data_IF_691934493788
#
_entry.id   IF_691934493788
#
_cell.length_a   1.000
_cell.length_b   1.000
_cell.length_c   1.000
_cell.angle_alpha   90.00
_cell.angle_beta   90.00
_cell.angle_gamma   90.00
#
_symmetry.space_group_name_H-M   'P 1'
#
loop_
_entity.id
_entity.type
_entity.pdbx_description
1 polymer ?
#
# COMPACT_ATOMS: atom_id res chain seq x y z
N UNK A 1 -5.09 -97.99 19.46
CA UNK A 1 -6.22 -97.81 18.78
C UNK A 1 -6.58 -96.35 19.08
N UNK A 2 -6.39 -95.07 18.67
CA UNK A 2 -6.45 -93.61 19.17
C UNK A 2 -7.23 -92.61 17.74
N UNK A 3 -8.64 -92.84 18.44
CA UNK A 3 -9.51 -91.99 17.94
C UNK A 3 -9.34 -90.39 17.53
N UNK A 4 -8.81 -89.40 17.02
CA UNK A 4 -8.77 -88.37 16.79
C UNK A 4 -10.12 -87.43 16.40
N UNK A 5 -10.60 -86.78 17.12
CA UNK A 5 -11.69 -85.74 17.06
C UNK A 5 -11.08 -84.77 16.47
N UNK A 6 -11.66 -83.78 14.96
CA UNK A 6 -11.27 -82.83 14.87
C UNK A 6 -12.18 -81.89 15.31
N UNK A 7 -12.09 -80.73 15.90
CA UNK A 7 -12.90 -79.88 16.54
C UNK A 7 -12.58 -78.58 15.33
N UNK A 8 -13.79 -78.33 14.64
CA UNK A 8 -14.20 -77.02 13.47
C UNK A 8 -13.79 -75.32 14.61
N UNK A 9 -12.96 -74.70 14.42
CA UNK A 9 -13.10 -73.95 15.17
C UNK A 9 -14.19 -72.89 14.13
N UNK A 10 -14.87 -72.20 14.23
CA UNK A 10 -15.74 -71.34 13.53
C UNK A 10 -15.63 -69.63 13.82
N UNK A 11 -14.43 -68.69 13.32
CA UNK A 11 -14.16 -67.43 13.88
C UNK A 11 -15.18 -66.75 13.08
N UNK A 12 -16.26 -66.40 13.78
CA UNK A 12 -17.16 -64.94 13.73
C UNK A 12 -16.41 -63.73 13.47
N UNK A 13 -16.30 -63.62 12.56
CA UNK A 13 -15.49 -61.77 11.64
C UNK A 13 -16.26 -60.96 12.53
N UNK A 14 -16.64 -60.16 13.47
CA UNK A 14 -17.70 -59.04 13.55
C UNK A 14 -16.95 -57.64 12.32
N UNK A 15 -17.97 -57.58 11.58
CA UNK A 15 -17.24 -56.20 10.44
C UNK A 15 -18.13 -55.46 11.46
N UNK A 16 -16.98 -54.43 12.38
CA UNK A 16 -17.15 -53.01 12.45
C UNK A 16 -17.55 -51.90 11.64
N UNK A 17 -18.81 -52.20 10.95
CA UNK A 17 -18.97 -50.94 10.15
C UNK A 17 -18.93 -49.21 10.86
N UNK A 18 -17.85 -48.51 10.82
CA UNK A 18 -18.09 -47.39 11.57
C UNK A 18 -18.62 -46.11 9.94
N UNK A 19 -19.55 -46.22 10.38
CA UNK A 19 -19.94 -44.93 9.69
C UNK A 19 -19.50 -43.96 9.99
N UNK A 20 -18.92 -42.96 8.76
CA UNK A 20 -18.36 -42.02 9.12
C UNK A 20 -19.32 -41.02 8.83
N UNK A 21 -19.78 -40.74 9.17
CA UNK A 21 -20.71 -39.04 9.06
C UNK A 21 -19.93 -38.03 8.95
N UNK A 22 -19.84 -37.88 7.29
CA UNK A 22 -19.03 -36.55 7.01
C UNK A 22 -20.03 -35.25 7.58
N UNK A 23 -19.82 -34.66 8.51
CA UNK A 23 -20.28 -33.53 8.84
C UNK A 23 -19.80 -32.85 7.59
N UNK A 24 -21.33 -32.40 6.99
CA UNK A 24 -20.77 -31.23 5.82
C UNK A 24 -20.33 -30.16 6.76
N UNK A 25 -19.10 -29.83 6.58
CA UNK A 25 -18.79 -28.16 7.12
C UNK A 25 -20.11 -26.95 6.90
N UNK A 26 -20.59 -26.25 7.55
CA UNK A 26 -21.40 -25.59 7.21
C UNK A 26 -21.25 -24.71 6.19
N UNK A 27 -22.13 -23.88 5.31
CA UNK A 27 -21.90 -23.39 4.17
C UNK A 27 -21.00 -22.23 4.85
N UNK A 28 -19.74 -21.31 4.52
CA UNK A 28 -19.12 -20.47 5.22
C UNK A 28 -19.49 -19.35 4.20
N UNK A 29 -20.66 -18.56 5.28
CA UNK A 29 -20.93 -17.39 5.06
C UNK A 29 -20.26 -16.79 3.85
N UNK A 30 -20.31 -16.11 2.45
CA UNK A 30 -19.51 -15.56 1.51
C UNK A 30 -19.14 -14.16 2.24
N UNK A 31 -17.90 -14.26 2.60
CA UNK A 31 -16.88 -13.03 2.92
C UNK A 31 -17.40 -11.40 2.36
N UNK A 32 -17.77 -10.92 3.47
CA UNK A 32 -17.96 -9.52 2.52
C UNK A 32 -16.84 -9.00 1.91
N UNK A 33 -16.76 -8.76 0.21
CA UNK A 33 -15.87 -8.68 -0.66
C UNK A 33 -15.86 -6.85 -0.42
N UNK A 34 -14.73 -6.11 -0.94
CA UNK A 34 -14.59 -4.98 -1.22
C UNK A 34 -14.15 -5.18 -2.71
N UNK A 35 -13.76 -4.23 -3.97
CA UNK A 35 -13.86 -3.89 -5.07
C UNK A 35 -12.43 -4.81 -5.21
N UNK A 36 -11.39 -4.29 -4.49
CA UNK A 36 -10.70 -5.04 -4.45
C UNK A 36 -9.94 -6.58 -3.82
N UNK A 37 -11.02 -6.80 -3.26
CA UNK A 37 -10.50 -8.25 -2.67
C UNK A 37 -9.75 -9.43 -3.20
N UNK A 38 -10.03 -9.41 -4.35
CA UNK A 38 -8.98 -10.47 -5.29
C UNK A 38 -8.06 -10.24 -5.52
N UNK A 39 -7.57 -8.99 -6.10
CA UNK A 39 -6.39 -8.50 -6.43
C UNK A 39 -5.23 -8.48 -6.09
N UNK A 40 -4.26 -7.94 -6.88
CA UNK A 40 -2.44 -8.00 -6.56
C UNK A 40 -1.86 -6.90 -6.69
N UNK A 41 -1.48 -6.01 -6.12
CA UNK A 41 -1.60 -4.25 -5.82
C UNK A 41 0.23 -4.51 -5.98
N UNK A 42 0.65 -3.72 -6.95
CA UNK A 42 1.88 -3.21 -7.22
C UNK A 42 1.67 -1.73 -6.56
N UNK A 43 2.51 -1.42 -5.36
CA UNK A 43 2.85 0.32 -4.84
C UNK A 43 3.91 0.76 -5.22
N UNK A 44 3.84 2.03 -6.22
CA UNK A 44 4.82 2.33 -7.14
C UNK A 44 4.81 4.06 -6.61
N UNK A 45 6.27 4.16 -6.70
CA UNK A 45 6.57 5.80 -6.95
C UNK A 45 6.65 6.13 -8.35
N UNK A 46 5.96 7.26 -8.98
CA UNK A 46 5.94 7.75 -10.24
C UNK A 46 7.16 8.33 -10.27
N UNK A 47 7.94 9.24 -9.73
CA UNK A 47 9.01 9.76 -9.47
C UNK A 47 10.35 8.62 -9.43
N UNK A 48 10.31 7.48 -9.31
CA UNK A 48 11.20 6.70 -9.06
C UNK A 48 11.32 5.65 -9.77
N UNK A 49 10.04 5.48 -10.84
CA UNK A 49 9.99 4.29 -11.57
C UNK A 49 10.45 4.68 -13.01
N UNK A 50 10.07 5.20 -13.60
CA UNK A 50 10.95 5.66 -14.87
C UNK A 50 10.50 6.63 -15.44
N UNK A 51 11.87 7.60 -15.88
CA UNK A 51 11.40 8.85 -16.76
C UNK A 51 10.94 8.71 -17.81
N UNK A 52 10.09 9.17 -18.25
CA UNK A 52 9.75 9.10 -19.93
C UNK A 52 9.47 10.65 -20.36
N UNK A 53 9.61 11.80 -19.80
CA UNK A 53 9.65 12.72 -20.60
C UNK A 53 10.71 13.57 -19.87
N UNK A 54 11.76 13.89 -20.41
CA UNK A 54 12.74 14.73 -19.63
C UNK A 54 12.39 16.34 -19.96
N UNK A 55 11.56 16.37 -20.85
CA UNK A 55 11.27 18.18 -20.68
C UNK A 55 10.59 18.86 -19.22
N UNK A 56 10.51 17.39 -18.37
CA UNK A 56 9.30 17.82 -16.88
C UNK A 56 10.54 17.94 -16.21
N UNK A 57 12.10 17.49 -16.20
CA UNK A 57 12.76 17.55 -15.27
C UNK A 57 13.55 19.10 -14.97
N UNK A 58 13.23 19.76 -15.69
CA UNK A 58 13.51 21.33 -15.12
C UNK A 58 12.62 22.20 -14.08
N UNK A 59 12.16 21.35 -13.64
CA UNK A 59 11.32 22.38 -12.35
C UNK A 59 11.90 22.65 -11.47
N UNK A 60 11.41 23.82 -10.37
CA UNK A 60 12.48 23.61 -9.06
C UNK A 60 12.20 22.02 -7.88
N UNK A 61 13.21 21.93 -7.64
CA UNK A 61 13.18 20.56 -6.45
C UNK A 61 13.84 19.61 -7.38
N UNK A 62 14.22 19.19 -8.88
CA UNK A 62 14.91 18.44 -9.60
C UNK A 62 16.52 18.44 -9.25
N UNK A 63 16.60 17.44 -8.23
CA UNK A 63 18.18 17.09 -8.41
C UNK A 63 18.10 15.67 -8.01
N UNK A 64 18.62 14.82 -9.01
CA UNK A 64 18.46 13.39 -9.14
C UNK A 64 19.55 12.27 -8.45
N UNK A 65 20.09 13.28 -7.63
CA UNK A 65 21.75 12.94 -6.86
C UNK A 65 21.33 12.58 -5.41
N UNK A 66 20.90 13.29 -4.93
CA UNK A 66 19.61 13.89 -3.79
C UNK A 66 18.95 12.83 -3.89
N UNK A 67 18.56 12.17 -2.64
CA UNK A 67 17.23 11.05 -2.15
C UNK A 67 16.06 11.89 -1.44
N UNK A 68 16.41 13.53 -0.97
CA UNK A 68 15.11 14.40 -1.14
C UNK A 68 14.34 14.71 -1.92
N UNK A 69 14.72 14.64 -3.10
CA UNK A 69 14.56 15.58 -4.25
C UNK A 69 13.99 14.85 -5.43
N UNK A 70 13.13 15.63 -6.39
CA UNK A 70 12.78 14.68 -7.70
C UNK A 70 13.69 14.01 -8.54
N UNK A 71 13.44 12.91 -9.25
CA UNK A 71 14.59 12.21 -9.85
C UNK A 71 14.04 12.04 -11.60
N UNK A 72 13.03 12.94 -11.38
CA UNK A 72 12.45 12.44 -12.84
C UNK A 72 11.63 11.70 -13.56
N UNK A 73 11.53 10.61 -12.73
CA UNK A 73 10.43 9.56 -13.19
C UNK A 73 8.83 10.06 -13.24
N UNK A 74 8.52 9.33 -14.28
CA UNK A 74 6.56 10.25 -14.58
C UNK A 74 5.58 9.34 -15.26
N UNK A 75 4.47 10.00 -15.28
CA UNK A 75 3.48 9.17 -15.71
C UNK A 75 3.53 8.79 -17.19
N UNK A 76 4.54 9.02 -17.75
CA UNK A 76 5.02 8.72 -19.35
C UNK A 76 5.56 7.64 -18.89
N UNK A 77 6.48 7.28 -18.51
CA UNK A 77 7.61 6.59 -17.94
C UNK A 77 7.05 5.14 -17.60
N UNK A 78 6.30 5.53 -15.96
CA UNK A 78 4.92 4.30 -15.59
C UNK A 78 4.13 4.45 -16.80
N UNK A 79 3.57 5.05 -17.49
CA UNK A 79 2.48 4.40 -18.21
C UNK A 79 3.29 3.48 -19.76
N UNK A 80 4.63 3.56 -20.27
CA UNK A 80 5.08 3.00 -20.83
C UNK A 80 4.39 3.32 -22.54
N UNK A 81 4.60 2.03 -23.22
CA UNK A 81 4.15 1.70 -24.61
C UNK A 81 2.96 1.45 -24.90
N UNK A 82 2.18 0.81 -23.47
CA UNK A 82 1.44 0.16 -23.38
C UNK A 82 1.31 -1.17 -24.14
N UNK A 83 2.28 -1.78 -24.47
CA UNK A 83 2.25 -2.86 -25.02
C UNK A 83 3.54 -3.68 -24.84
N UNK A 84 3.33 -5.09 -24.65
CA UNK A 84 3.97 -6.18 -24.03
C UNK A 84 5.66 -5.97 -24.37
N UNK A 85 6.47 -6.50 -23.65
CA UNK A 85 7.82 -6.35 -23.52
C UNK A 85 8.07 -4.50 -23.03
N UNK A 86 7.69 -3.79 -22.99
CA UNK A 86 7.83 -2.02 -22.34
C UNK A 86 8.72 -2.50 -20.54
N UNK A 87 8.55 -1.17 -20.54
CA UNK A 87 9.10 -1.09 -18.78
C UNK A 87 8.08 -0.43 -18.15
N UNK A 88 6.91 -0.08 -18.94
CA UNK A 88 5.73 0.75 -17.71
C UNK A 88 4.55 -0.20 -17.62
N UNK A 89 3.30 0.13 -17.64
CA UNK A 89 2.27 -0.50 -17.15
C UNK A 89 1.95 -2.13 -17.82
N UNK A 90 2.68 -2.47 -18.81
CA UNK A 90 2.55 -3.69 -19.40
C UNK A 90 3.77 -4.89 -18.48
N UNK A 91 4.95 -4.15 -17.74
CA UNK A 91 5.68 -4.99 -17.38
C UNK A 91 5.25 -4.83 -16.10
N UNK A 92 4.48 -4.61 -15.31
CA UNK A 92 3.66 -4.61 -14.17
C UNK A 92 2.19 -5.60 -14.29
N UNK A 93 1.91 -5.53 -15.29
CA UNK A 93 0.44 -6.65 -16.04
C UNK A 93 1.55 -8.13 -16.22
N UNK A 94 2.33 -7.85 -16.69
CA UNK A 94 3.56 -9.17 -17.09
C UNK A 94 3.74 -9.99 -15.82
N UNK A 95 3.99 -9.25 -14.75
CA UNK A 95 4.15 -10.00 -13.16
C UNK A 95 3.06 -10.40 -12.40
N UNK A 96 1.54 -10.02 -13.20
CA UNK A 96 1.08 -11.00 -12.30
C UNK A 96 -0.11 -9.94 -11.70
N UNK A 97 0.52 -8.67 -11.75
CA UNK A 97 -0.52 -7.35 -10.43
C UNK A 97 -1.57 -7.10 -11.40
N UNK A 98 -2.49 -7.18 -10.77
CA UNK A 98 -4.08 -6.55 -11.18
C UNK A 98 -4.36 -5.19 -11.03
N UNK A 99 -3.92 -4.55 -9.78
CA UNK A 99 -4.23 -3.46 -9.86
C UNK A 99 -2.73 -2.46 -8.98
N UNK A 100 -2.71 -1.39 -9.46
CA UNK A 100 -1.76 -0.53 -9.58
C UNK A 100 -1.87 0.65 -8.74
N UNK A 101 -0.92 0.70 -7.36
CA UNK A 101 -1.55 1.73 -6.22
C UNK A 101 -0.10 2.71 -6.43
N UNK A 102 -0.46 4.25 -6.60
CA UNK A 102 -0.39 5.09 -7.05
C UNK A 102 0.11 6.12 -5.88
N UNK A 103 1.59 6.80 -5.62
CA UNK A 103 1.19 7.90 -4.09
C UNK A 103 0.88 9.00 -4.98
N UNK A 104 0.77 10.27 -4.39
CA UNK A 104 -0.44 11.30 -4.50
C UNK A 104 0.60 11.69 -6.02
N UNK A 105 -0.53 12.34 -6.62
CA UNK A 105 -0.14 12.95 -8.12
C UNK A 105 -0.50 14.57 -8.11
N UNK A 106 -0.84 14.93 -7.05
CA UNK A 106 -1.18 16.53 -6.47
C UNK A 106 0.35 17.71 -6.62
N UNK A 107 -0.27 18.46 -6.80
CA UNK A 107 0.91 19.87 -6.93
C UNK A 107 1.64 19.80 -5.20
N UNK A 108 2.89 19.87 -5.22
CA UNK A 108 3.55 19.94 -3.84
C UNK A 108 3.65 21.07 -3.84
N UNK A 109 4.13 21.42 -2.19
CA UNK A 109 4.59 22.92 -1.76
C UNK A 109 6.38 22.82 -2.55
N UNK A 110 6.32 24.53 -2.55
CA UNK A 110 7.88 24.32 -3.13
C UNK A 110 8.69 24.35 -2.54
N UNK A 111 9.80 23.35 -3.24
CA UNK A 111 10.84 22.88 -2.60
C UNK A 111 11.52 24.01 -1.76
N UNK A 112 12.08 23.22 -0.36
CA UNK A 112 12.97 23.43 0.57
C UNK A 112 14.27 23.08 0.52
N UNK A 113 15.35 23.99 1.07
CA UNK A 113 16.54 23.38 0.76
C UNK A 113 16.70 21.75 1.59
N UNK A 114 15.77 21.38 2.18
CA UNK A 114 16.36 19.76 3.06
C UNK A 114 15.51 19.13 2.13
N UNK A 115 14.58 19.07 0.93
CA UNK A 115 14.06 18.72 0.36
C UNK A 115 12.79 18.93 -0.59
N UNK A 116 12.09 18.09 -1.56
CA UNK A 116 10.76 18.61 -2.30
C UNK A 116 9.97 17.49 -1.89
N UNK A 117 8.87 17.59 -2.54
CA UNK A 117 7.37 16.69 -2.37
C UNK A 117 7.17 15.94 -3.74
N UNK A 118 8.68 14.82 -3.89
CA UNK A 118 8.46 13.99 -4.57
C UNK A 118 7.67 12.50 -4.44
N UNK A 119 7.75 12.67 -3.09
CA UNK A 119 6.09 11.73 -2.47
C UNK A 119 4.94 11.94 -2.60
N UNK A 120 4.67 12.87 -3.26
CA UNK A 120 3.34 13.36 -3.18
C UNK A 120 2.44 13.72 -1.50
N UNK A 121 3.14 14.23 -0.71
CA UNK A 121 2.41 13.77 0.62
C UNK A 121 2.45 15.22 1.16
N UNK A 122 3.11 16.43 0.15
CA UNK A 122 2.66 17.69 0.44
C UNK A 122 2.39 18.90 0.14
N UNK A 123 0.92 18.08 -0.47
CA UNK A 123 0.32 19.04 -1.60
C UNK A 123 -0.28 20.18 -0.85
N UNK A 124 -0.24 21.36 -2.18
CA UNK A 124 -0.70 22.13 -2.02
C UNK A 124 -1.94 22.61 -2.70
N UNK A 125 -1.96 21.94 -4.38
CA UNK A 125 -2.92 22.18 -4.71
C UNK A 125 -3.66 20.79 -5.70
N UNK A 126 -4.35 20.41 -5.20
CA UNK A 126 -5.06 19.07 -5.11
C UNK A 126 -6.18 18.69 -6.27
N UNK A 127 -6.01 19.76 -7.01
CA UNK A 127 -7.12 19.93 -8.21
C UNK A 127 -6.27 19.71 -9.57
N UNK A 128 -5.06 19.80 -9.80
CA UNK A 128 -3.71 19.69 -10.85
C UNK A 128 -2.77 18.81 -10.35
N UNK A 129 -2.63 17.83 -11.45
CA UNK A 129 -1.38 16.60 -11.20
C UNK A 129 0.05 18.11 -11.30
N UNK A 130 0.76 17.23 -10.74
CA UNK A 130 2.45 17.46 -10.51
C UNK A 130 2.86 17.86 -11.81
N UNK A 131 3.74 19.06 -11.98
CA UNK A 131 4.13 19.28 -12.84
C UNK A 131 5.65 18.21 -13.58
N UNK A 132 6.27 18.06 -12.33
CA UNK A 132 7.28 17.25 -12.13
C UNK A 132 6.53 15.77 -12.69
N UNK A 133 5.18 15.22 -12.73
CA UNK A 133 4.60 13.89 -12.84
C UNK A 133 3.78 14.14 -14.23
N UNK A 134 3.85 15.21 -14.92
CA UNK A 134 3.16 15.49 -15.91
C UNK A 134 1.93 16.30 -16.07
N UNK A 135 1.36 15.92 -17.32
CA UNK A 135 0.10 16.74 -17.66
C UNK A 135 -1.47 15.99 -16.91
N UNK A 136 -2.45 16.65 -17.07
CA UNK A 136 -3.81 16.09 -17.02
C UNK A 136 -4.08 15.05 -18.34
N UNK A 137 -3.14 14.79 -19.29
CA UNK A 137 -3.46 14.42 -20.81
C UNK A 137 -2.60 13.15 -20.02
N UNK A 138 -1.41 13.27 -19.60
CA UNK A 138 -0.48 11.69 -19.41
C UNK A 138 -1.62 11.30 -18.17
N UNK A 139 -1.89 11.96 -17.56
CA UNK A 139 -2.86 10.67 -16.58
C UNK A 139 -3.92 10.25 -17.28
N UNK A 140 -4.41 11.13 -18.41
CA UNK A 140 -5.66 10.15 -18.97
C UNK A 140 -5.47 9.19 -19.91
N UNK A 141 -3.69 9.06 -20.41
CA UNK A 141 -2.90 8.29 -21.21
C UNK A 141 -2.86 7.00 -20.11
N UNK A 142 -2.34 7.33 -18.88
CA UNK A 142 -2.17 6.37 -18.07
C UNK A 142 -2.96 5.60 -17.23
N UNK A 143 -4.56 6.02 -17.37
CA UNK A 143 -5.36 5.59 -16.90
C UNK A 143 -6.09 4.78 -18.23
N UNK A 144 -6.39 5.13 -19.52
CA UNK A 144 -6.48 4.58 -20.66
C UNK A 144 -5.50 3.20 -21.12
N UNK A 145 -4.42 3.43 -20.27
CA UNK A 145 -3.53 2.21 -20.57
C UNK A 145 -3.59 1.19 -19.70
N UNK A 146 -3.78 1.39 -18.54
CA UNK A 146 -4.30 0.68 -17.46
C UNK A 146 -5.73 -0.09 -17.65
N UNK A 147 -6.93 0.44 -17.96
CA UNK A 147 -7.98 0.34 -18.36
C UNK A 147 -7.71 -0.89 -19.77
N UNK A 148 -7.07 -0.58 -20.55
CA UNK A 148 -6.70 -1.45 -21.54
C UNK A 148 -6.11 -2.95 -21.27
N UNK A 149 -5.17 -2.68 -20.22
CA UNK A 149 -4.34 -4.50 -19.80
C UNK A 149 -5.46 -4.65 -18.79
N UNK A 150 -6.26 -4.34 -18.23
CA UNK A 150 -7.31 -4.68 -17.27
C UNK A 150 -6.30 -4.38 -15.60
N UNK A 151 -5.71 -3.43 -15.89
CA UNK A 151 -5.59 -3.16 -14.37
C UNK A 151 -6.00 -2.12 -13.85
N UNK A 152 -6.46 -2.48 -12.39
CA UNK A 152 -6.90 -1.45 -11.88
C UNK A 152 -6.07 -0.34 -11.29
N UNK A 153 -7.12 0.96 -10.94
CA UNK A 153 -5.95 2.20 -10.45
C UNK A 153 -6.36 2.27 -9.16
N UNK A 154 -5.18 2.48 -8.04
CA UNK A 154 -5.50 3.18 -6.68
C UNK A 154 -4.80 4.53 -6.98
N UNK A 155 -5.54 5.07 -6.18
CA UNK A 155 -5.21 6.64 -5.50
C UNK A 155 -4.59 6.79 -4.05
N UNK A 156 -3.11 6.98 -3.94
CA UNK A 156 -2.73 7.62 -2.47
C UNK A 156 -3.65 8.76 -2.49
N UNK A 157 -4.15 9.32 -1.20
CA UNK A 157 -4.96 10.73 -1.16
C UNK A 157 -5.00 10.71 0.57
N UNK A 158 -4.62 12.17 0.37
CA UNK A 158 -3.86 13.11 1.62
C UNK A 158 -5.21 13.97 2.59
N UNK A 159 -5.72 13.49 3.42
CA UNK A 159 -7.18 14.13 3.93
C UNK A 159 -6.96 14.79 5.25
N UNK A 160 -5.53 14.57 5.64
CA UNK A 160 -5.34 15.31 6.93
C UNK A 160 -4.78 16.46 7.04
N UNK A 161 -3.54 16.44 6.35
CA UNK A 161 -3.12 17.97 6.15
C UNK A 161 -2.75 18.23 4.72
N UNK A 162 -2.18 19.70 4.86
CA UNK A 162 -1.16 20.22 3.56
C UNK A 162 0.23 20.64 3.58
N UNK A 163 0.61 21.13 2.33
CA UNK A 163 2.31 21.54 2.76
C UNK A 163 2.21 22.77 3.92
N UNK A 164 3.22 22.82 4.14
CA UNK A 164 3.77 23.91 4.96
C UNK A 164 3.75 25.12 4.94
N UNK A 165 2.15 25.92 5.08
CA UNK A 165 1.55 27.32 4.57
C UNK A 165 1.47 27.96 5.86
N UNK A 166 1.22 27.25 6.64
CA UNK A 166 0.26 28.32 7.99
C UNK A 166 1.85 28.31 8.97
N UNK A 167 1.66 29.65 9.35
CA UNK A 167 3.29 30.21 10.45
C UNK A 167 2.42 30.71 11.41
N UNK A 168 3.00 30.69 12.68
CA UNK A 168 2.67 30.74 14.27
C UNK A 168 3.20 31.83 14.68
N UNK A 169 2.48 32.78 15.19
CA UNK A 169 3.59 34.30 16.06
C UNK A 169 3.09 34.18 17.37
N UNK A 170 4.17 33.44 18.05
CA UNK A 170 3.25 32.67 19.38
C UNK A 170 2.70 31.62 19.05
N UNK A 171 1.52 31.61 19.73
CA UNK A 171 0.20 30.68 19.63
C UNK A 171 -0.70 31.61 18.20
N UNK A 172 -0.23 32.23 17.72
CA UNK A 172 -1.72 32.81 16.77
C UNK A 172 -1.17 32.43 15.25
N UNK A 173 -2.06 31.54 14.93
CA UNK A 173 -1.92 31.14 13.38
C UNK A 173 -1.73 31.93 12.18
N UNK A 174 -1.04 31.96 11.16
CA UNK A 174 -1.10 33.23 10.02
C UNK A 174 -0.94 32.18 8.68
N UNK A 175 -1.25 33.36 7.73
CA UNK A 175 -0.81 32.71 6.60
C UNK A 175 0.06 33.84 6.09
N UNK A 176 1.56 33.68 5.62
CA UNK A 176 2.07 34.80 5.04
C UNK A 176 1.19 35.30 4.29
N UNK A 177 2.02 36.59 3.47
CA UNK A 177 1.24 37.49 2.74
C UNK A 177 1.05 37.48 1.53
N UNK A 178 2.54 36.22 1.18
CA UNK A 178 2.85 35.86 -0.53
C UNK A 178 2.49 34.34 -0.60
N UNK A 179 1.90 33.83 0.16
CA UNK A 179 1.13 32.35 0.34
C UNK A 179 -0.59 32.55 0.48
N UNK A 180 -0.91 33.86 0.90
CA UNK A 180 -2.34 34.03 1.14
C UNK A 180 -3.55 32.82 -0.04
N UNK A 181 -3.02 32.45 -1.30
CA UNK A 181 -3.72 31.79 -2.21
C UNK A 181 -2.87 30.50 -2.43
N UNK A 182 -1.81 30.39 -1.38
CA UNK A 182 -1.22 29.03 -2.14
C UNK A 182 -1.65 27.62 -1.88
N UNK A 183 -2.77 27.56 -1.63
CA UNK A 183 -3.25 26.01 -1.79
C UNK A 183 -5.21 26.61 -2.54
N UNK A 184 -5.17 25.21 -3.37
CA UNK A 184 -5.97 25.04 -4.18
C UNK A 184 -6.77 23.11 -3.68
N UNK A 185 -8.19 23.24 -3.85
CA UNK A 185 -9.16 24.53 -4.09
C UNK A 185 -9.28 25.32 -2.92
N UNK A 186 -9.93 26.97 -3.10
CA UNK A 186 -9.73 27.87 -2.45
C UNK A 186 -9.94 27.69 -0.43
N UNK A 187 -10.97 27.08 -0.39
CA UNK A 187 -11.42 26.76 1.02
C UNK A 187 -10.17 26.14 1.92
N UNK A 188 -9.10 25.70 0.89
CA UNK A 188 -7.79 25.48 2.11
C UNK A 188 -7.09 26.82 2.34
N UNK A 189 -7.32 28.17 2.22
CA UNK A 189 -6.62 28.96 2.26
C UNK A 189 -7.42 29.42 3.75
N UNK A 190 -8.63 29.13 3.99
CA UNK A 190 -9.29 29.71 5.30
C UNK A 190 -8.90 28.80 6.59
N UNK A 191 -8.38 29.93 7.07
CA UNK A 191 -7.61 29.26 8.93
C UNK A 191 -8.57 28.46 9.36
N UNK A 192 -9.97 28.76 9.26
CA UNK A 192 -10.94 27.95 9.86
C UNK A 192 -11.00 26.84 9.54
N UNK A 193 -10.62 26.16 8.65
CA UNK A 193 -10.75 24.73 8.04
C UNK A 193 -9.20 24.12 8.73
N UNK A 194 -8.32 24.84 9.92
CA UNK A 194 -7.63 23.92 10.32
C UNK A 194 -7.60 23.94 11.67
N UNK A 195 -6.62 23.21 12.61
CA UNK A 195 -6.76 23.34 13.99
C UNK A 195 -5.76 24.27 14.83
N UNK A 196 -5.10 24.77 13.96
CA UNK A 196 -4.12 25.52 14.64
C UNK A 196 -3.28 25.08 15.59
N UNK A 197 -2.94 24.69 16.40
CA UNK A 197 -2.60 24.14 17.33
C UNK A 197 -1.28 24.25 17.60
N UNK A 198 0.02 24.40 16.54
CA UNK A 198 0.91 23.93 15.72
C UNK A 198 1.47 22.47 16.06
N UNK A 199 2.99 22.71 16.00
CA UNK A 199 4.06 21.50 15.54
C UNK A 199 3.23 20.22 17.09
N UNK A 200 2.66 18.95 16.67
CA UNK A 200 2.35 17.97 17.60
C UNK A 200 2.75 16.81 17.18
N UNK A 201 4.50 17.09 16.43
CA UNK A 201 5.38 15.40 16.05
C UNK A 201 5.56 14.55 16.86
N UNK A 202 5.88 15.24 18.27
CA UNK A 202 6.31 13.91 18.82
C UNK A 202 4.96 13.58 19.74
N UNK A 203 3.62 13.25 19.32
CA UNK A 203 2.73 12.97 20.16
C UNK A 203 2.44 11.84 19.24
N UNK A 204 3.16 10.63 19.20
CA UNK A 204 2.49 9.48 19.28
C UNK A 204 1.52 8.24 19.87
N UNK A 205 1.05 8.96 21.02
CA UNK A 205 0.38 8.33 21.97
C UNK A 205 -1.03 8.11 21.17
N UNK A 206 -1.83 7.58 22.12
CA UNK A 206 -3.20 7.60 21.84
C UNK A 206 -4.25 9.29 22.21
N UNK A 207 -5.22 9.59 21.63
CA UNK A 207 -5.48 11.19 22.06
C UNK A 207 -5.83 12.04 21.02
N UNK A 208 -6.54 13.13 21.60
CA UNK A 208 -6.35 14.37 20.57
C UNK A 208 -5.25 14.96 19.91
N UNK A 209 -4.32 14.97 20.61
CA UNK A 209 -2.97 15.12 19.68
C UNK A 209 -2.21 14.89 18.69
N UNK A 210 -2.81 13.42 18.46
CA UNK A 210 -2.70 12.88 17.10
C UNK A 210 -4.01 13.62 16.19
N UNK A 211 -4.53 14.16 16.58
CA UNK A 211 -5.99 14.94 15.33
C UNK A 211 -5.76 15.89 15.12
N UNK A 212 -5.19 16.76 16.20
CA UNK A 212 -5.49 18.15 16.45
C UNK A 212 -4.11 18.78 15.98
N UNK A 213 -2.89 18.75 15.98
CA UNK A 213 -1.80 19.37 15.24
C UNK A 213 -0.48 19.13 14.57
N UNK A 214 -0.16 20.11 13.99
CA UNK A 214 0.51 19.82 12.67
C UNK A 214 1.41 18.60 12.93
N UNK A 215 2.01 18.10 11.84
CA UNK A 215 2.44 16.78 11.68
C UNK A 215 3.89 17.32 11.00
N UNK A 216 5.13 17.53 11.82
CA UNK A 216 6.49 17.67 10.73
C UNK A 216 6.03 19.20 9.98
N UNK A 217 5.44 20.17 10.91
CA UNK A 217 4.82 21.03 10.16
C UNK A 217 3.94 21.09 9.00
N UNK A 218 3.41 20.53 8.56
CA UNK A 218 2.00 19.99 7.63
C UNK A 218 1.29 20.63 8.25
N UNK A 219 0.57 21.89 8.12
CA UNK A 219 -0.65 22.19 8.41
C UNK A 219 -1.84 21.25 8.52
N UNK A 220 -2.15 21.19 9.74
CA UNK A 220 -3.33 20.01 10.03
C UNK A 220 -4.59 20.54 9.52
N UNK A 221 -5.68 19.83 9.04
CA UNK A 221 -6.61 20.11 8.54
C UNK A 221 -8.07 19.52 9.94
N UNK A 222 -8.82 20.72 9.80
CA UNK A 222 -10.24 20.27 11.08
C UNK A 222 -10.71 19.13 10.02
N UNK A 223 -10.74 17.90 10.07
CA UNK A 223 -11.17 17.03 9.14
C UNK A 223 -12.50 16.78 9.89
N UNK A 224 -13.18 17.04 11.15
CA UNK A 224 -14.28 16.66 11.56
C UNK A 224 -15.42 18.05 10.85
N UNK A 225 -15.25 18.86 10.51
CA UNK A 225 -15.59 20.19 10.04
C UNK A 225 -16.46 19.75 8.65
N UNK A 226 -17.56 19.98 8.46
CA UNK A 226 -18.56 19.53 7.31
C UNK A 226 -17.68 20.48 6.01
N UNK A 227 -18.06 21.42 5.83
CA UNK A 227 -17.08 22.23 4.67
C UNK A 227 -15.74 21.29 4.52
N UNK A 228 -14.67 20.58 5.10
CA UNK A 228 -13.67 19.93 5.13
C UNK A 228 -13.78 18.50 4.38
N UNK A 229 -15.08 17.69 5.23
CA UNK A 229 -15.15 16.39 4.74
C UNK A 229 -15.95 16.46 3.23
N UNK A 230 -16.97 17.56 3.16
CA UNK A 230 -17.99 17.59 1.69
C UNK A 230 -16.45 18.65 0.67
N UNK A 231 -15.68 18.88 0.99
CA UNK A 231 -14.80 19.56 0.37
C UNK A 231 -13.54 18.72 -0.41
N UNK A 232 -13.73 17.46 0.39
CA UNK A 232 -12.39 16.43 0.03
C UNK A 232 -13.16 15.07 -0.91
N UNK A 233 -14.79 15.65 -0.37
CA UNK A 233 -15.24 14.19 -1.21
C UNK A 233 -15.22 15.38 -3.12
N UNK A 234 -15.87 16.58 -2.69
CA UNK A 234 -15.22 17.21 -4.15
C UNK A 234 -14.14 16.85 -4.76
N UNK A 235 -13.31 17.52 -3.79
CA UNK A 235 -12.16 17.14 -4.88
C UNK A 235 -12.21 15.37 -5.40
N UNK A 236 -11.84 14.77 -4.46
CA UNK A 236 -11.76 13.68 -4.76
C UNK A 236 -12.85 12.65 -5.45
N UNK A 237 -13.75 13.06 -5.47
CA UNK A 237 -14.72 12.67 -6.32
C UNK A 237 -14.34 13.10 -7.84
N UNK A 238 -14.02 14.26 -8.06
CA UNK A 238 -13.59 14.77 -9.42
C UNK A 238 -12.72 13.67 -9.62
N UNK A 239 -11.48 13.33 -9.43
CA UNK A 239 -10.53 12.43 -9.27
C UNK A 239 -11.03 10.86 -10.05
N UNK A 240 -11.75 10.54 -9.40
CA UNK A 240 -13.07 9.45 -9.84
C UNK A 240 -13.50 9.61 -10.91
N UNK A 241 -13.96 10.57 -11.17
CA UNK A 241 -14.72 11.00 -12.37
C UNK A 241 -13.66 10.95 -13.80
N UNK A 242 -12.84 11.80 -13.72
CA UNK A 242 -11.72 12.07 -14.58
C UNK A 242 -10.93 11.20 -15.09
N UNK A 243 -10.37 10.21 -14.30
CA UNK A 243 -9.80 9.48 -14.21
C UNK A 243 -9.83 7.83 -13.58
N UNK A 244 -10.92 7.99 -13.67
CA UNK A 244 -11.13 5.86 -13.12
C UNK A 244 -10.47 5.51 -12.19
N UNK A 245 -10.15 5.99 -11.11
CA UNK A 245 -9.60 5.54 -9.94
C UNK A 245 -10.69 4.80 -9.34
N UNK A 246 -10.78 3.50 -8.82
CA UNK A 246 -11.29 2.28 -8.52
C UNK A 246 -11.26 1.69 -6.89
N UNK A 247 -10.22 2.89 -6.63
CA UNK A 247 -10.16 2.82 -4.67
C UNK A 247 -9.04 3.96 -4.53
N UNK A 248 -8.86 4.41 -2.55
CA UNK A 248 -7.99 5.09 -1.97
C UNK A 248 -7.12 4.43 -1.23
N UNK A 249 -6.17 4.81 -1.49
CA UNK A 249 -5.53 4.71 -0.25
C UNK A 249 -5.08 5.94 0.94
N UNK A 250 -6.21 6.04 2.12
CA UNK A 250 -6.02 6.89 2.83
C UNK A 250 -5.03 7.47 3.81
N UNK A 251 -3.50 8.30 3.41
CA UNK A 251 -2.89 8.94 3.81
C UNK A 251 -2.68 8.96 5.42
N UNK A 252 -2.31 8.79 6.16
CA UNK A 252 -2.20 9.31 8.02
C UNK A 252 -3.76 8.78 8.41
N UNK A 253 -4.81 8.20 8.05
CA UNK A 253 -6.05 7.80 8.47
C UNK A 253 -6.12 7.73 10.07
N UNK A 254 -5.06 7.81 10.67
CA UNK A 254 -5.12 7.55 12.13
C UNK A 254 -4.79 8.71 12.73
N UNK A 255 -4.88 9.96 11.97
CA UNK A 255 -4.54 11.57 12.61
C UNK A 255 -5.84 12.13 11.96
N UNK A 256 -6.90 11.31 11.23
CA UNK A 256 -8.08 12.00 11.02
C UNK A 256 -9.18 11.83 11.90
N UNK A 257 -10.31 12.95 12.48
CA UNK A 257 -11.35 12.77 12.76
C UNK A 257 -11.80 11.18 13.33
N UNK A 258 -12.26 10.50 14.31
CA UNK A 258 -13.44 9.77 14.35
C UNK A 258 -14.12 10.09 13.41
N UNK A 259 -14.88 10.77 13.15
CA UNK A 259 -16.31 10.44 12.34
C UNK A 259 -16.25 11.21 10.64
N UNK A 260 -14.72 11.27 10.36
CA UNK A 260 -14.42 11.71 9.14
C UNK A 260 -14.63 10.78 7.97
N UNK A 261 -14.61 9.57 8.40
CA UNK A 261 -15.17 8.30 7.41
C UNK A 261 -16.41 8.03 7.28
N UNK A 262 -16.98 8.18 8.06
CA UNK A 262 -18.44 8.50 8.26
C UNK A 262 -19.24 9.20 7.47
N UNK A 263 -18.54 10.63 7.35
CA UNK A 263 -19.39 11.55 6.79
C UNK A 263 -18.70 11.50 4.78
N UNK A 264 -17.19 11.26 4.38
CA UNK A 264 -17.12 11.40 3.56
C UNK A 264 -16.90 9.92 2.96
N UNK A 265 -16.64 8.80 3.37
CA UNK A 265 -16.86 7.70 2.43
C UNK A 265 -18.24 7.59 1.95
N UNK A 266 -19.70 7.63 2.50
CA UNK A 266 -20.66 7.58 1.43
C UNK A 266 -20.57 8.24 0.26
N UNK A 267 -20.34 9.58 0.53
CA UNK A 267 -20.29 10.57 -0.75
C UNK A 267 -19.00 10.11 -1.92
N UNK A 268 -18.44 9.89 -1.80
CA UNK A 268 -17.28 8.73 -2.33
C UNK A 268 -18.01 8.00 -3.04
N UNK A 269 -18.29 6.85 -2.03
CA UNK A 269 -19.01 5.75 -2.87
C UNK A 269 -20.00 6.10 -4.23
N UNK A 270 -20.77 7.07 -3.43
CA UNK A 270 -21.57 7.10 -4.43
C UNK A 270 -21.25 7.81 -5.73
N UNK A 271 -20.60 8.63 -5.61
CA UNK A 271 -19.51 9.27 -6.59
C UNK A 271 -18.89 8.06 -7.53
N UNK A 272 -18.21 7.01 -7.05
CA UNK A 272 -17.94 6.01 -7.71
C UNK A 272 -19.02 5.33 -8.54
N UNK A 273 -20.23 5.48 -7.89
CA UNK A 273 -21.36 4.15 -8.53
C UNK A 273 -21.84 5.18 -9.45
N UNK A 274 -21.82 6.75 -9.87
CA UNK A 274 -22.03 7.27 -10.76
C UNK A 274 -21.71 7.08 -12.04
N UNK A 275 -20.62 6.69 -11.55
CA UNK A 275 -19.82 6.37 -13.38
C UNK A 275 -19.37 4.98 -13.03
N UNK A 276 -20.06 4.18 -12.39
CA UNK A 276 -20.37 2.50 -12.85
C UNK A 276 -18.81 1.91 -11.98
N UNK A 277 -18.74 2.26 -10.98
CA UNK A 277 -17.53 1.62 -9.91
C UNK A 277 -18.38 1.30 -8.66
N UNK A 278 -19.16 0.14 -8.87
CA UNK A 278 -20.62 0.12 -7.87
C UNK A 278 -19.71 -0.70 -6.77
N UNK A 279 -18.38 -0.78 -6.41
CA UNK A 279 -17.64 -1.24 -5.19
C UNK A 279 -15.82 -0.89 -5.23
N UNK A 280 -16.32 0.95 -4.92
CA UNK A 280 -15.02 1.07 -4.19
C UNK A 280 -14.38 0.52 -3.27
N UNK A 281 -13.10 0.86 -3.39
CA UNK A 281 -12.12 0.35 -2.26
C UNK A 281 -11.33 1.40 -1.58
N UNK A 282 -11.78 1.78 0.20
CA UNK A 282 -10.92 2.90 0.54
C UNK A 282 -10.38 1.88 1.79
N UNK A 283 -9.16 2.00 1.62
CA UNK A 283 -8.22 1.41 2.75
C UNK A 283 -7.32 2.40 3.21
N UNK A 284 -7.30 2.30 4.74
CA UNK A 284 -6.28 3.81 6.12
C UNK A 284 -4.98 3.05 5.97
N UNK A 285 -4.20 3.98 5.81
CA UNK A 285 -2.78 3.93 6.57
C UNK A 285 -3.29 4.16 8.38
N UNK A 286 -3.30 3.26 8.89
CA UNK A 286 -3.43 3.03 10.62
C UNK A 286 -1.91 2.28 11.07
N UNK A 287 -1.33 3.28 11.19
CA UNK A 287 0.60 2.64 11.79
C UNK A 287 0.16 2.06 13.02
N UNK A 288 -0.40 0.77 13.22
CA UNK A 288 -0.60 -0.09 14.60
C UNK A 288 -0.19 -1.73 14.71
N UNK A 289 0.47 -2.06 15.29
CA UNK A 289 0.74 -3.64 15.10
C UNK A 289 -0.16 -4.55 15.92
N UNK A 290 -0.96 -3.87 16.94
CA UNK A 290 -1.93 -4.24 16.98
C UNK A 290 -3.43 -4.22 16.94
N UNK A 291 -3.76 -5.64 16.37
CA UNK A 291 -4.79 -5.93 15.90
C UNK A 291 -6.01 -5.61 16.40
N UNK A 292 -6.26 -5.47 18.00
CA UNK A 292 -7.41 -5.15 18.25
C UNK A 292 -7.43 -3.34 18.45
N UNK A 293 -6.35 -2.47 18.14
CA UNK A 293 -6.43 -1.09 18.39
C UNK A 293 -6.85 -1.28 16.46
N UNK A 294 -6.17 -1.55 15.75
CA UNK A 294 -6.17 -1.74 13.96
C UNK A 294 -8.05 -1.74 13.68
N UNK A 295 -8.90 -2.67 14.33
CA UNK A 295 -9.70 -3.25 14.47
C UNK A 295 -10.61 -2.05 14.64
N UNK A 296 -10.55 -1.01 15.80
CA UNK A 296 -11.19 -0.35 15.91
C UNK A 296 -11.70 1.00 14.75
N UNK A 297 -10.44 0.65 14.01
CA UNK A 297 -10.45 1.96 12.84
C UNK A 297 -11.75 1.70 12.06
N UNK A 298 -11.62 -0.04 11.71
CA UNK A 298 -13.03 -0.33 10.77
C UNK A 298 -14.06 -0.22 11.23
N UNK A 299 -14.09 -1.19 12.56
CA UNK A 299 -15.66 -1.15 13.03
C UNK A 299 -16.32 0.91 13.82
N UNK A 300 -14.80 0.92 14.43
CA UNK A 300 -15.73 2.20 15.27
C UNK A 300 -16.28 3.57 13.87
N UNK A 301 -14.96 3.72 13.89
CA UNK A 301 -14.52 4.86 12.81
C UNK A 301 -14.95 4.45 11.32
N UNK A 302 -15.52 3.64 10.67
CA UNK A 302 -16.01 3.16 9.91
C UNK A 302 -15.32 3.12 8.89
N UNK A 303 -13.94 2.91 8.60
CA UNK A 303 -13.10 2.99 7.62
C UNK A 303 -13.39 2.01 6.79
N UNK A 304 -13.32 1.74 5.64
CA UNK A 304 -14.11 0.05 5.33
C UNK A 304 -13.00 -0.94 5.31
N UNK A 305 -11.53 -0.93 5.01
CA UNK A 305 -10.43 -1.21 5.81
C UNK A 305 -9.21 -0.77 5.77
N UNK A 306 -7.90 -1.38 5.59
CA UNK A 306 -6.51 -0.91 6.30
C UNK A 306 -5.90 -1.81 6.04
N UNK A 307 -4.20 -1.27 5.84
CA UNK A 307 -2.77 -1.52 5.91
C UNK A 307 -2.81 -2.50 7.00
N UNK A 308 -2.63 -3.94 6.58
CA UNK A 308 -2.73 -5.37 7.85
C UNK A 308 -1.14 -5.09 8.49
N UNK A 309 -0.81 -4.03 9.67
CA UNK A 309 0.48 -3.73 10.03
C UNK A 309 0.62 -4.54 11.03
N UNK A 310 -0.18 -5.65 11.58
CA UNK A 310 0.19 -6.68 12.54
C UNK A 310 0.53 -7.84 11.72
N UNK A 311 -0.14 -7.89 10.53
CA UNK A 311 0.62 -8.76 9.48
C UNK A 311 1.81 -8.86 9.18
N UNK A 312 2.26 -7.79 8.74
CA UNK A 312 3.58 -7.06 8.26
C UNK A 312 4.95 -7.62 9.00
N UNK A 313 4.54 -7.00 10.28
CA UNK A 313 5.30 -7.67 11.70
C UNK A 313 5.39 -8.75 11.66
N UNK A 314 4.46 -9.42 12.01
CA UNK A 314 4.75 -11.48 12.42
C UNK A 314 4.76 -12.21 11.06
N UNK A 315 4.51 -11.87 9.72
CA UNK A 315 4.93 -12.58 8.54
C UNK A 315 6.21 -12.38 8.19
N UNK A 316 7.16 -11.13 8.39
CA UNK A 316 8.62 -10.87 8.55
C UNK A 316 9.42 -11.44 9.86
N UNK A 317 8.69 -11.49 10.89
CA UNK A 317 9.22 -11.81 11.65
C UNK A 317 9.73 -14.02 11.41
N UNK A 318 8.51 -14.12 11.27
CA UNK A 318 8.04 -15.47 11.12
C UNK A 318 9.15 -15.57 9.65
N UNK A 319 9.49 -15.04 8.27
CA UNK A 319 10.88 -15.17 7.60
C UNK A 319 11.26 -15.21 7.78
N UNK A 320 11.91 -14.33 9.09
CA UNK A 320 13.57 -14.28 9.26
C UNK A 320 13.55 -15.11 10.34
N UNK A 321 12.89 -16.58 10.94
CA UNK A 321 12.81 -17.19 11.83
C UNK A 321 13.62 -16.66 13.04
N UNK A 322 12.78 -14.84 13.16
CA UNK A 322 13.21 -14.83 14.42
C UNK A 322 11.64 -15.36 15.36
N UNK A 323 10.35 -15.26 15.13
CA UNK A 323 9.70 -16.16 15.30
C UNK A 323 9.25 -17.37 15.00
N UNK A 324 8.01 -18.22 15.51
CA UNK A 324 7.97 -19.69 15.06
C UNK A 324 6.07 -19.57 14.60
N UNK A 325 5.40 -20.62 14.10
CA UNK A 325 4.48 -20.71 13.48
C UNK A 325 3.24 -20.47 14.56
N UNK A 326 3.48 -20.46 16.00
CA UNK A 326 2.36 -19.99 16.78
C UNK A 326 2.34 -18.91 16.53
N UNK A 327 3.07 -17.56 16.47
CA UNK A 327 2.59 -16.15 16.33
C UNK A 327 1.76 -15.81 15.12
N UNK A 328 1.83 -16.63 13.80
CA UNK A 328 1.20 -16.41 12.91
C UNK A 328 -0.28 -17.20 13.32
N UNK A 329 -0.73 -18.33 13.95
CA UNK A 329 -1.55 -18.67 14.32
C UNK A 329 -2.31 -17.75 15.62
N UNK A 330 -1.68 -17.28 16.21
CA UNK A 330 -1.74 -16.32 17.49
C UNK A 330 -2.36 -15.07 16.59
N UNK A 331 -2.11 -14.54 15.28
CA UNK A 331 -1.98 -13.32 14.29
C UNK A 331 -3.74 -13.73 13.84
N UNK A 332 -3.66 -14.75 13.25
CA UNK A 332 -4.92 -15.75 12.48
C UNK A 332 -6.08 -15.19 13.27
N UNK A 333 -5.79 -15.47 14.73
CA UNK A 333 -6.69 -15.88 15.61
C UNK A 333 -7.59 -14.50 16.29
N UNK A 334 -6.91 -13.40 15.66
CA UNK A 334 -7.85 -12.20 16.01
C UNK A 334 -8.47 -11.50 14.51
N UNK A 335 -8.71 -12.49 13.35
CA UNK A 335 -9.78 -12.19 12.72
C UNK A 335 -10.94 -12.27 12.66
N UNK A 336 -11.59 -12.85 13.26
CA UNK A 336 -12.92 -12.49 13.78
C UNK A 336 -13.37 -10.87 14.19
N UNK A 337 -12.57 -10.48 14.61
CA UNK A 337 -12.61 -8.84 15.48
C UNK A 337 -12.95 -7.71 14.42
N UNK A 338 -12.66 -8.33 12.50
CA UNK A 338 -12.91 -7.12 11.57
C UNK A 338 -14.24 -8.03 11.03
N UNK A 339 -14.78 -8.93 11.73
CA UNK A 339 -15.86 -9.54 10.55
C UNK A 339 -16.74 -8.74 11.43
N UNK A 340 -17.83 -8.29 10.09
CA UNK A 340 -19.31 -7.26 10.32
C UNK A 340 -19.90 -7.49 9.33
N UNK A 341 -20.95 -6.35 9.08
CA UNK A 341 -21.96 -6.32 7.78
C UNK A 341 -21.25 -6.08 6.69
N UNK A 342 -20.23 -5.30 6.70
CA UNK A 342 -19.60 -5.00 6.22
C UNK A 342 -18.08 -4.89 5.60
N UNK A 343 -17.56 -5.58 6.80
CA UNK A 343 -16.03 -6.05 6.74
C UNK A 343 -15.91 -7.09 7.34
N UNK A 344 -14.40 -7.85 6.65
CA UNK A 344 -14.01 -8.75 7.52
C UNK A 344 -12.42 -8.96 7.19
N UNK A 345 -11.63 -9.82 7.21
CA UNK A 345 -10.00 -9.79 7.35
C UNK A 345 -9.51 -10.23 6.46
N UNK A 346 -10.51 -10.57 5.33
CA UNK A 346 -9.94 -11.44 4.34
C UNK A 346 -10.09 -10.06 3.34
N UNK A 347 -9.91 -8.85 3.44
CA UNK A 347 -10.53 -7.51 2.65
C UNK A 347 -9.41 -6.15 3.51
N UNK A 348 -8.12 -6.66 4.63
CA UNK A 348 -7.18 -6.05 4.80
C UNK A 348 -6.25 -6.17 3.41
N UNK A 349 -5.70 -5.04 3.99
CA UNK A 349 -4.34 -5.14 2.27
C UNK A 349 -3.32 -4.75 2.87
N UNK A 350 -2.84 -6.78 2.70
CA UNK A 350 -1.30 -7.24 3.58
C UNK A 350 0.11 -6.70 2.65
N UNK A 351 1.01 -6.82 3.70
CA UNK A 351 1.99 -6.19 2.78
C UNK A 351 3.35 -6.30 3.66
N UNK A 352 4.45 -6.38 3.31
CA UNK A 352 5.86 -6.83 3.86
C UNK A 352 6.61 -5.48 4.40
N UNK A 353 6.46 -4.60 3.13
CA UNK A 353 7.17 -3.31 3.50
C UNK A 353 6.63 -2.35 2.88
N UNK A 354 7.06 -0.86 2.97
CA UNK A 354 6.75 -0.03 2.31
C UNK A 354 7.86 1.10 1.90
N UNK A 355 7.26 2.40 1.69
CA UNK A 355 8.23 3.80 1.30
C UNK A 355 8.47 4.26 3.07
N UNK A 356 8.12 3.72 3.81
CA UNK A 356 8.30 4.35 5.30
C UNK A 356 8.96 3.59 6.08
N UNK A 357 8.52 2.23 5.51
CA UNK A 357 9.29 1.21 7.45
C UNK A 357 10.51 0.54 5.99
N UNK A 358 10.56 0.80 5.24
CA UNK A 358 11.82 0.12 4.18
C UNK A 358 11.48 -1.30 3.39
N UNK A 359 11.93 -1.94 2.55
CA UNK A 359 11.90 -2.47 2.17
C UNK A 359 11.98 -4.13 2.90
N UNK A 360 10.83 -5.26 2.54
CA UNK A 360 10.44 -6.09 2.86
C UNK A 360 11.98 -7.19 2.82
N UNK A 361 12.82 -7.14 2.12
CA UNK A 361 13.99 -8.09 2.55
C UNK A 361 15.16 -7.39 3.40
N UNK A 362 15.15 -6.14 3.90
CA UNK A 362 15.59 -5.18 4.62
C UNK A 362 15.57 -5.32 5.70
N UNK A 363 13.95 -6.01 6.13
CA UNK A 363 13.06 -5.46 7.49
C UNK A 363 13.25 -7.21 7.67
N UNK A 364 13.44 -8.32 7.00
CA UNK A 364 13.48 -9.91 7.43
C UNK A 364 15.13 -10.15 7.85
N UNK A 365 15.90 -9.37 7.17
CA UNK A 365 17.41 -8.90 7.28
C UNK A 365 17.52 -8.53 8.74
N UNK A 366 17.14 -7.55 8.88
CA UNK A 366 17.39 -7.05 10.49
C UNK A 366 17.02 -7.24 11.36
N UNK A 367 15.29 -8.59 11.16
CA UNK A 367 14.97 -9.27 12.15
C UNK A 367 15.57 -10.06 12.92
N UNK A 368 16.84 -10.81 12.19
CA UNK A 368 17.34 -12.08 13.27
C UNK A 368 18.73 -12.10 12.30
N UNK A 369 20.13 -12.30 12.51
CA UNK A 369 21.41 -12.54 11.87
C UNK A 369 21.16 -13.44 11.29
N UNK A 370 21.51 -13.66 10.21
CA UNK A 370 20.90 -14.97 9.67
C UNK A 370 22.47 -14.89 8.07
N UNK A 371 22.67 -16.51 8.06
CA UNK A 371 23.69 -15.84 6.43
C UNK A 371 22.94 -15.74 5.08
N UNK A 372 24.22 -15.22 4.99
CA UNK A 372 23.98 -14.07 3.70
C UNK A 372 23.00 -14.76 2.70
N UNK A 373 23.68 -16.57 2.58
CA UNK A 373 22.87 -17.53 1.60
C UNK A 373 21.15 -17.83 1.94
N UNK A 374 20.82 -17.20 2.81
CA UNK A 374 19.15 -17.78 3.56
C UNK A 374 18.23 -16.19 2.80
N UNK A 375 19.65 -15.27 3.15
CA UNK A 375 18.34 -13.72 2.52
C UNK A 375 17.06 -14.08 1.34
N UNK A 376 17.90 -14.62 0.25
CA UNK A 376 16.78 -14.73 -0.38
C UNK A 376 15.96 -15.88 -0.59
N UNK A 377 15.82 -17.34 0.19
CA UNK A 377 14.66 -17.88 0.79
C UNK A 377 13.95 -17.58 1.65
N UNK A 378 14.67 -16.71 2.57
CA UNK A 378 13.13 -16.11 3.70
C UNK A 378 12.69 -14.92 3.09
N UNK A 379 12.91 -14.40 2.08
CA UNK A 379 12.41 -13.13 1.46
C UNK A 379 11.35 -13.97 0.47
N UNK A 380 11.62 -15.02 -0.17
CA UNK A 380 10.93 -15.73 -1.05
C UNK A 380 9.81 -16.13 -0.09
N UNK A 381 10.12 -16.76 1.49
CA UNK A 381 9.08 -17.51 2.48
C UNK A 381 8.41 -15.91 2.48
N UNK A 382 8.53 -15.10 2.84
CA UNK A 382 7.66 -13.47 3.15
C UNK A 382 6.66 -13.58 1.61
N UNK A 383 7.38 -13.40 0.87
CA UNK A 383 6.35 -13.18 -0.25
C UNK A 383 5.52 -14.56 -0.33
N UNK A 384 5.66 -15.68 -0.14
CA UNK A 384 4.47 -16.63 -0.36
C UNK A 384 3.58 -16.13 1.05
N UNK A 385 3.98 -15.96 2.20
CA UNK A 385 3.01 -15.76 2.96
C UNK A 385 1.99 -14.64 2.70
N UNK A 386 2.09 -13.63 2.07
CA UNK A 386 2.06 -12.30 1.26
C UNK A 386 1.16 -13.41 0.56
N UNK A 387 1.04 -14.20 -0.45
CA UNK A 387 0.30 -14.45 -1.36
C UNK A 387 -0.67 -15.56 -0.85
N UNK A 388 -0.46 -16.31 -0.48
CA UNK A 388 -1.21 -17.75 0.15
C UNK A 388 -2.16 -17.62 1.46
N UNK A 389 -1.85 -16.56 2.14
CA UNK A 389 -2.96 -16.35 3.23
C UNK A 389 -4.05 -15.23 3.15
N UNK A 390 -5.09 -14.90 3.66
CA UNK A 390 -5.80 -13.82 3.56
C UNK A 390 -5.39 -12.79 3.34
N UNK A 391 -6.13 -11.62 2.92
CA UNK A 391 -5.98 -10.33 2.51
C UNK A 391 -5.96 -9.96 0.96
N UNK A 392 -5.36 -9.03 1.06
CA UNK A 392 -5.08 -7.75 -0.14
C UNK A 392 -4.14 -7.66 -0.50
N UNK A 393 -3.18 -8.63 -1.52
CA UNK A 393 -1.13 -8.56 -1.22
C UNK A 393 -1.34 -7.41 -1.76
N UNK A 394 0.01 -6.17 -1.11
CA UNK A 394 0.31 -5.29 -1.60
C UNK A 394 1.92 -5.55 -1.87
N UNK A 395 2.68 -5.41 -2.94
CA UNK A 395 3.89 -5.48 -3.25
C UNK A 395 4.17 -4.13 -3.38
N UNK A 396 6.15 -3.39 -2.35
CA UNK A 396 6.27 -2.23 -2.87
C UNK A 396 7.51 -2.21 -4.13
N UNK A 397 7.46 -1.40 -5.25
CA UNK A 397 8.15 -1.49 -6.06
C UNK A 397 9.26 -1.63 -6.19
N UNK A 398 10.53 -2.40 -7.02
CA UNK A 398 11.94 -2.75 -6.66
C UNK A 398 12.01 -4.21 -5.81
N UNK A 399 11.04 -4.47 -4.80
CA UNK A 399 11.37 -5.40 -4.31
C UNK A 399 11.52 -6.81 -5.10
N UNK A 400 10.84 -6.96 -5.85
CA UNK A 400 10.53 -7.95 -7.51
C UNK A 400 12.00 -8.52 -8.13
N UNK A 401 12.61 -7.11 -7.71
CA UNK A 401 14.51 -6.89 -8.29
C UNK A 401 15.54 -6.57 -7.50
N UNK A 402 15.17 -7.38 -5.82
CA UNK A 402 15.72 -7.58 -4.91
C UNK A 402 16.06 -6.31 -4.54
N UNK A 403 15.72 -5.15 -4.67
CA UNK A 403 16.18 -3.44 -4.00
C UNK A 403 16.12 -4.15 -2.46
N UNK A 404 17.24 -3.86 -1.91
CA UNK A 404 17.45 -4.15 -0.02
C UNK A 404 17.34 -2.42 0.57
N UNK A 405 17.69 -1.13 0.32
CA UNK A 405 17.62 -0.05 0.91
C UNK A 405 18.92 0.15 1.37
N UNK A 406 19.42 1.37 1.73
CA UNK A 406 21.05 1.50 2.08
C UNK A 406 20.81 2.22 3.35
N UNK A 407 21.97 2.20 4.45
CA UNK A 407 21.61 2.41 5.69
C UNK A 407 20.87 2.24 7.22
N UNK A 408 19.55 3.02 6.96
CA UNK A 408 18.53 2.17 8.33
C UNK A 408 17.90 1.72 6.57
N UNK A 409 17.52 1.59 6.15
CA UNK A 409 16.96 1.05 4.86
C UNK A 409 15.63 1.46 4.87
N UNK A 410 15.16 2.66 5.52
CA UNK A 410 13.54 3.10 5.31
C UNK A 410 14.16 4.03 5.28
N UNK A 411 12.12 5.28 4.78
CA UNK A 411 12.05 6.43 4.11
C UNK A 411 13.09 6.97 2.71
N UNK A 412 13.61 7.76 2.62
CA UNK A 412 14.47 8.22 1.29
C UNK A 412 15.34 6.97 1.18
N UNK A 413 15.78 6.50 2.18
CA UNK A 413 16.85 5.56 1.46
C UNK A 413 16.23 3.84 0.97
N UNK A 414 15.21 4.10 1.21
CA UNK A 414 14.28 2.89 0.26
C UNK A 414 13.45 3.24 -0.49
N UNK A 415 13.51 4.79 -1.24
CA UNK A 415 13.17 5.20 -2.47
C UNK A 415 13.62 4.93 -3.51
N UNK A 416 14.09 4.02 -3.91
CA UNK A 416 15.67 3.89 -5.01
C UNK A 416 14.83 4.35 -6.47
N UNK A 417 15.60 4.54 -7.21
CA UNK A 417 15.02 4.55 -8.48
C UNK A 417 15.63 2.95 -9.63
N UNK A 418 14.02 2.63 -10.25
CA UNK A 418 14.19 1.72 -11.09
C UNK A 418 14.59 1.66 -12.46
N UNK A 419 15.11 2.55 -12.78
CA UNK A 419 16.19 3.28 -14.15
C UNK A 419 17.21 3.68 -13.47
N UNK A 420 17.93 4.16 -14.15
CA UNK A 420 19.24 4.48 -13.80
C UNK A 420 19.32 5.57 -12.90
N UNK A 421 20.10 5.40 -11.84
CA UNK A 421 20.44 6.00 -10.57
C UNK A 421 21.68 7.13 -10.60
N UNK A 422 21.07 8.54 -10.13
CA UNK A 422 22.41 9.31 -10.15
C UNK A 422 22.87 8.87 -8.74
N UNK A 423 22.73 8.63 -7.75
CA UNK A 423 22.66 8.20 -5.90
C UNK A 423 23.90 7.48 -6.03
N UNK A 424 24.79 7.66 -5.99
CA UNK A 424 26.34 6.98 -5.79
C UNK A 424 25.99 5.34 -5.01
N UNK A 425 25.21 6.10 -3.44
CA UNK A 425 25.01 4.99 -2.58
C UNK A 425 24.41 3.66 -3.42
N UNK A 426 23.30 3.80 -4.41
CA UNK A 426 22.33 2.78 -5.04
C UNK A 426 23.10 2.02 -6.29
N UNK A 427 23.95 2.72 -6.41
CA UNK A 427 24.79 1.77 -7.71
C UNK A 427 26.02 0.48 -7.03
N UNK A 428 26.21 1.05 -5.55
CA UNK A 428 26.61 -0.64 -5.19
C UNK A 428 25.71 -1.16 -4.59
N UNK A 429 24.47 -0.45 -4.05
CA UNK A 429 24.00 -0.98 -2.88
C UNK A 429 23.93 -2.60 -3.53
N UNK A 430 23.94 -3.69 -2.00
CA UNK A 430 23.19 -4.82 -2.08
C UNK A 430 22.09 -5.26 -2.94
N UNK A 431 21.87 -6.37 -3.17
CA UNK A 431 20.79 -6.72 -4.20
C UNK A 431 20.78 -8.48 -3.26
N UNK A 432 19.12 -8.79 -3.14
CA UNK A 432 18.56 -9.93 -2.86
C UNK A 432 18.92 -10.58 -3.96
N UNK A 433 19.30 -11.84 -4.20
CA UNK A 433 19.30 -13.04 -5.52
C UNK A 433 20.24 -12.24 -6.63
N UNK A 434 20.65 -10.92 -6.01
CA UNK A 434 21.67 -10.50 -7.49
C UNK A 434 22.87 -9.92 -7.36
N UNK A 435 23.89 -9.40 -8.54
CA UNK A 435 24.75 -8.78 -8.02
C UNK A 435 24.46 -7.30 -7.96
N UNK A 436 24.96 -6.32 -6.90
CA UNK A 436 25.04 -5.02 -6.97
C UNK A 436 24.75 -4.70 -8.78
N UNK A 437 24.33 -3.58 -9.17
CA UNK A 437 23.57 -3.03 -10.62
C UNK A 437 24.97 -1.57 -10.40
N UNK A 438 25.99 -1.86 -11.37
CA UNK A 438 26.17 -0.28 -10.90
C UNK A 438 25.85 0.70 -11.89
N UNK A 439 24.95 0.74 -13.01
CA UNK A 439 24.06 2.03 -12.73
C UNK A 439 22.71 2.36 -12.24
N UNK A 440 22.61 1.15 -11.07
CA UNK A 440 21.25 1.28 -10.54
C UNK A 440 20.12 1.04 -11.45
N UNK A 441 19.97 1.03 -12.67
CA UNK A 441 18.87 -0.09 -13.31
C UNK A 441 18.81 -1.38 -13.49
N UNK A 442 17.44 -1.25 -12.94
CA UNK A 442 17.04 -2.45 -11.98
C UNK A 442 16.28 -3.15 -13.88
N UNK A 443 15.89 -2.13 -14.65
CA UNK A 443 15.16 -3.18 -15.50
C UNK A 443 15.87 -4.23 -16.45
N UNK A 444 17.05 -4.02 -16.24
CA UNK A 444 18.40 -4.82 -16.79
C UNK A 444 18.18 -6.08 -16.26
N UNK A 445 17.79 -6.26 -15.24
CA UNK A 445 17.41 -8.07 -14.23
C UNK A 445 16.14 -7.93 -14.29
N UNK A 446 15.42 -7.24 -14.62
CA UNK A 446 13.59 -7.75 -14.09
C UNK A 446 13.45 -8.93 -14.50
N UNK A 447 13.96 -9.64 -15.57
CA UNK A 447 12.68 -10.47 -16.43
C UNK A 447 12.98 -11.49 -16.11
N UNK A 448 14.98 -11.92 -15.59
CA UNK A 448 15.07 -12.67 -14.70
C UNK A 448 15.53 -13.45 -13.34
N UNK A 449 14.74 -12.24 -12.72
CA UNK A 449 15.33 -11.79 -11.16
C UNK A 449 14.12 -13.12 -10.53
N UNK A 450 15.20 -13.76 -9.72
CA UNK A 450 14.81 -14.58 -9.05
C UNK A 450 13.29 -14.55 -8.31
N UNK A 451 13.13 -13.56 -7.36
CA UNK A 451 12.41 -12.94 -6.84
C UNK A 451 11.13 -12.62 -7.82
N UNK A 452 10.96 -11.98 -8.97
CA UNK A 452 10.40 -11.29 -9.85
C UNK A 452 9.51 -12.63 -10.45
N UNK A 453 10.43 -13.71 -10.88
CA UNK A 453 10.05 -15.02 -11.30
C UNK A 453 8.74 -15.97 -10.73
N UNK A 454 9.54 -15.48 -9.18
CA UNK A 454 8.40 -16.34 -7.97
C UNK A 454 7.36 -15.98 -7.74
N UNK A 455 7.39 -14.19 -8.06
CA UNK A 455 5.92 -12.87 -7.65
C UNK A 455 5.05 -13.83 -8.85
N UNK A 456 5.14 -14.05 -10.14
CA UNK A 456 4.54 -14.34 -11.44
C UNK A 456 3.97 -15.89 -11.05
N UNK A 457 4.66 -16.80 -10.45
CA UNK A 457 4.28 -18.16 -10.36
C UNK A 457 3.19 -18.11 -9.02
N UNK A 458 3.19 -17.14 -7.89
CA UNK A 458 2.58 -16.78 -6.76
C UNK A 458 1.14 -16.28 -7.37
N UNK A 459 1.50 -15.16 -8.23
CA UNK A 459 0.04 -14.79 -9.01
C UNK A 459 -0.84 -15.59 -9.84
N UNK A 460 0.00 -16.34 -10.48
CA UNK A 460 -0.94 -17.19 -11.57
C UNK A 460 -1.56 -18.39 -10.46
N UNK A 461 -0.46 -18.66 -9.28
CA UNK A 461 -0.90 -20.01 -8.44
C UNK A 461 -2.67 -19.01 -7.65
N UNK A 462 -2.45 -18.25 -7.05
CA UNK A 462 -3.19 -17.26 -6.40
C UNK A 462 -4.58 -17.27 -7.33
N UNK A 463 -4.69 -16.74 -8.82
CA UNK A 463 -5.47 -16.51 -9.70
C UNK A 463 -6.31 -17.58 -9.88
N UNK A 464 -5.37 -19.08 -9.90
CA UNK A 464 -6.29 -20.21 -10.26
C UNK A 464 -7.05 -20.78 -9.19
N UNK A 465 -6.78 -20.31 -7.96
CA UNK A 465 -7.18 -20.82 -6.96
C UNK A 465 -7.97 -20.26 -5.48
N UNK A 466 -9.34 -19.20 -6.57
CA UNK A 466 -10.32 -18.58 -5.76
C UNK A 466 -10.43 -18.29 -3.91
N UNK A 467 -9.47 -19.85 -3.67
CA UNK A 467 -10.16 -20.20 -2.23
C UNK A 467 -9.03 -19.30 -1.35
N UNK A 468 -7.93 -18.79 -1.85
CA UNK A 468 -6.62 -18.26 -1.35
C UNK A 468 -7.11 -16.69 -1.34
N UNK A 469 -7.95 -16.10 -2.35
CA UNK A 469 -8.13 -14.43 -1.97
C UNK A 469 -9.47 -14.69 -0.97
N UNK A 470 -10.71 -15.37 -1.05
CA UNK A 470 -11.84 -15.36 -0.72
C UNK A 470 -12.40 -16.68 0.72
N UNK A 471 -11.19 -17.28 0.59
CA UNK A 471 -11.65 -18.58 1.74
C UNK A 471 -11.28 -18.19 3.22
N UNK A 472 -11.74 -18.52 4.48
CA UNK A 472 -11.69 -18.69 5.27
C UNK A 472 -10.16 -19.49 5.97
N UNK A 473 -9.63 -19.05 7.21
CA UNK A 473 -8.27 -19.60 7.34
C UNK A 473 -8.63 -20.09 8.76
#
# INVERSE_FOLDING_TARGET
>A
MINKKLGLFIATCLSLVVATTSVAAAPVADSVQVGLSKDLIYFVFPDRYLNGDTSNDKFPGYDPSDTAFFHGGDLKGLTGTCQPGDNGLARIKKLGFTAVWVTPLVVQQKPTPNGAGYHGYWGNDFLNVDPHLGTKADLIAFSECAKKLNLKLILDVVTNHTGDVIRYNEKVAYIPTDSINAKNPAWLNDLSNFHNVGDMSNCWGEGSCMQLGDFYGLDDIATEKPVVYNGWAEVYGQWIKDYGFVGFRVDTARHVDDAFFKNWSPQINATAASVGIEKFTIFGEVWDVNPINLMNYVRRNKIQTVLDFPFQRISTEFASGYSDASTLENLFSYDDLYTSATSDASNLVTFLGNHDMGRAGKIIESKRINPASELLPRTLLGHALLYLTRGIPSVYYGDEVGMIGTGSGSDQLARQDMFSTKVNIWKTEKRIGSSPIGTGNSFTVSEKHPIALYLEKLAALRTANPGLANGSM
#
